data_IF_495969276794
#
_entry.id   IF_495969276794
#
_cell.length_a   1.000
_cell.length_b   1.000
_cell.length_c   1.000
_cell.angle_alpha   90.00
_cell.angle_beta   90.00
_cell.angle_gamma   90.00
#
_symmetry.space_group_name_H-M   'P 1'
#
loop_
_entity.id
_entity.type
_entity.pdbx_description
1 polymer ?
#
# COMPACT_ATOMS: atom_id res chain seq x y z
N UNK A 1 -35.52 10.20 -83.50
CA UNK A 1 -35.86 11.95 -82.86
C UNK A 1 -35.05 11.96 -81.68
N UNK A 2 -34.24 13.71 -81.62
CA UNK A 2 -33.68 13.73 -79.99
C UNK A 2 -34.30 14.98 -79.61
N UNK A 3 -33.45 14.95 -77.91
CA UNK A 3 -33.97 16.05 -77.76
C UNK A 3 -33.25 16.41 -76.38
N UNK A 4 -32.17 17.33 -76.66
CA UNK A 4 -30.92 17.39 -75.64
C UNK A 4 -31.15 18.31 -74.25
N UNK A 5 -30.25 17.81 -73.61
CA UNK A 5 -29.33 18.74 -72.34
C UNK A 5 -30.03 19.25 -70.90
N UNK A 6 -29.72 18.97 -69.73
CA UNK A 6 -28.19 20.12 -68.57
C UNK A 6 -28.22 19.11 -67.87
N UNK A 7 -27.02 19.26 -67.78
CA UNK A 7 -26.37 19.24 -66.37
C UNK A 7 -25.98 20.17 -65.68
N UNK A 8 -26.26 20.50 -64.34
CA UNK A 8 -25.98 21.22 -63.04
C UNK A 8 -26.19 20.34 -61.93
N UNK A 9 -24.66 20.91 -61.22
CA UNK A 9 -24.41 19.87 -59.67
C UNK A 9 -24.88 20.97 -58.41
N UNK A 10 -24.90 20.64 -57.36
CA UNK A 10 -24.73 21.56 -56.47
C UNK A 10 -24.16 20.02 -55.54
N UNK A 11 -23.15 19.89 -55.14
CA UNK A 11 -22.59 19.30 -53.88
C UNK A 11 -23.13 20.23 -52.39
N UNK A 12 -24.36 19.51 -51.73
CA UNK A 12 -24.70 20.24 -50.63
C UNK A 12 -24.37 18.87 -49.55
N UNK A 13 -22.77 19.18 -48.30
CA UNK A 13 -22.19 18.37 -47.90
C UNK A 13 -23.38 18.53 -46.24
N UNK A 14 -23.72 17.12 -46.26
CA UNK A 14 -24.59 16.61 -44.79
C UNK A 14 -23.51 17.32 -43.50
N UNK A 15 -23.27 18.50 -43.14
CA UNK A 15 -23.20 18.89 -42.09
C UNK A 15 -23.35 17.69 -40.67
N UNK A 16 -21.83 17.14 -40.38
CA UNK A 16 -22.24 16.30 -39.23
C UNK A 16 -22.17 17.66 -38.15
N UNK A 17 -23.38 17.02 -37.26
CA UNK A 17 -23.50 18.29 -35.84
C UNK A 17 -21.96 18.12 -35.21
N UNK A 18 -21.53 19.65 -35.06
CA UNK A 18 -20.11 19.76 -34.75
C UNK A 18 -20.44 19.29 -32.94
N UNK A 19 -19.80 18.53 -32.49
CA UNK A 19 -19.99 18.12 -31.40
C UNK A 19 -19.32 19.60 -30.43
N UNK A 20 -20.50 19.73 -29.45
CA UNK A 20 -20.19 20.94 -28.67
C UNK A 20 -18.61 20.50 -27.57
N UNK A 21 -17.66 21.21 -27.58
CA UNK A 21 -16.32 20.79 -26.93
C UNK A 21 -16.87 20.66 -25.95
N UNK A 22 -16.33 19.36 -25.14
CA UNK A 22 -16.68 18.81 -23.67
C UNK A 22 -16.53 20.27 -22.75
N UNK A 23 -17.20 20.42 -22.30
CA UNK A 23 -16.64 21.17 -20.68
C UNK A 23 -15.55 20.40 -20.54
N UNK A 24 -14.86 20.90 -19.81
CA UNK A 24 -13.29 20.83 -19.08
C UNK A 24 -14.10 19.58 -18.00
N UNK A 25 -13.93 18.37 -17.80
CA UNK A 25 -14.19 17.55 -16.33
C UNK A 25 -13.89 18.76 -15.07
N UNK A 26 -15.59 19.31 -14.60
CA UNK A 26 -15.45 19.44 -13.23
C UNK A 26 -14.25 18.50 -12.66
N UNK A 27 -13.19 18.75 -11.61
CA UNK A 27 -12.07 18.14 -11.26
C UNK A 27 -12.81 18.19 -9.97
N UNK A 28 -14.00 17.21 -9.69
CA UNK A 28 -14.25 16.43 -8.41
C UNK A 28 -13.33 16.61 -7.40
N UNK A 29 -13.14 16.71 -6.75
CA UNK A 29 -11.63 16.94 -5.85
C UNK A 29 -12.14 15.89 -4.75
N UNK A 30 -11.61 14.89 -4.26
CA UNK A 30 -12.43 13.66 -3.45
C UNK A 30 -11.69 14.27 -2.12
N UNK A 31 -12.29 13.30 -1.09
CA UNK A 31 -11.60 13.50 0.01
C UNK A 31 -11.42 14.30 0.91
N UNK A 32 -12.35 15.74 0.44
CA UNK A 32 -12.52 17.28 0.96
C UNK A 32 -11.34 18.21 0.54
N UNK A 33 -10.54 17.37 -0.96
CA UNK A 33 -9.87 18.42 -1.60
C UNK A 33 -8.61 18.73 -0.63
N UNK A 34 -7.28 19.16 -0.69
CA UNK A 34 -5.95 19.50 -0.39
C UNK A 34 -6.23 19.61 0.90
N UNK A 35 -7.23 19.97 1.99
CA UNK A 35 -7.41 20.33 2.60
C UNK A 35 -7.08 18.91 3.93
N UNK A 36 -8.18 17.88 3.22
CA UNK A 36 -8.34 16.92 3.96
C UNK A 36 -7.68 15.82 3.53
N UNK A 37 -7.13 16.06 2.75
CA UNK A 37 -6.06 14.89 2.36
C UNK A 37 -5.06 15.11 2.96
N UNK A 38 -4.36 16.38 3.67
CA UNK A 38 -3.82 16.80 4.22
C UNK A 38 -3.82 16.18 5.94
N UNK A 39 -5.43 16.55 5.81
CA UNK A 39 -5.51 15.85 7.17
C UNK A 39 -5.60 14.63 7.31
N UNK A 40 -5.47 13.67 6.31
CA UNK A 40 -5.46 12.19 6.14
C UNK A 40 -3.84 11.74 6.35
N UNK A 41 -3.54 12.37 5.84
CA UNK A 41 -1.71 12.08 5.61
C UNK A 41 -1.16 12.55 6.91
N UNK A 42 -1.72 13.51 8.01
CA UNK A 42 -1.19 13.86 9.57
C UNK A 42 -1.60 12.69 10.09
N UNK A 43 -3.04 12.85 10.33
CA UNK A 43 -3.87 12.09 10.99
C UNK A 43 -3.85 10.39 10.81
N UNK A 44 -3.55 9.75 9.79
CA UNK A 44 -3.53 8.01 10.09
C UNK A 44 -2.21 7.85 10.45
N UNK A 45 -1.09 8.35 10.63
CA UNK A 45 0.14 8.23 11.12
C UNK A 45 0.30 8.17 12.61
N UNK A 46 -0.47 9.63 13.00
CA UNK A 46 -0.61 10.20 14.35
C UNK A 46 -1.82 8.65 15.04
N UNK A 47 -2.97 8.75 14.36
CA UNK A 47 -4.06 7.45 14.88
C UNK A 47 -3.36 6.25 15.01
N UNK A 48 -1.98 5.96 14.44
CA UNK A 48 -1.45 4.77 14.61
C UNK A 48 -0.66 4.75 15.70
N UNK A 49 0.03 6.10 16.25
CA UNK A 49 0.41 6.21 17.24
C UNK A 49 -0.43 6.04 18.50
N UNK A 50 -1.43 6.57 18.62
CA UNK A 50 -2.52 6.67 19.69
C UNK A 50 -2.60 5.08 19.88
N UNK A 51 -3.15 4.15 18.96
CA UNK A 51 -3.34 3.34 19.00
C UNK A 51 -2.54 1.90 19.25
N UNK A 52 -1.03 2.71 18.62
CA UNK A 52 -0.05 1.61 19.73
C UNK A 52 -0.12 1.72 20.96
N UNK A 53 0.08 3.15 21.33
CA UNK A 53 0.62 3.79 22.90
C UNK A 53 -0.74 2.81 23.62
N UNK A 54 -1.84 3.32 23.24
CA UNK A 54 -3.49 2.71 24.05
C UNK A 54 -3.36 1.10 23.93
N UNK A 55 -2.68 0.54 22.93
CA UNK A 55 -2.85 -0.93 23.50
C UNK A 55 -1.69 -1.41 23.81
N UNK A 56 -0.40 -0.94 23.94
CA UNK A 56 1.02 -1.29 24.55
C UNK A 56 1.06 -0.78 25.88
N UNK A 57 0.68 0.10 26.45
CA UNK A 57 0.76 1.34 27.57
C UNK A 57 -0.20 1.16 28.49
N UNK A 58 -1.52 1.27 28.33
CA UNK A 58 -3.03 1.53 28.61
C UNK A 58 -3.89 0.63 28.46
N UNK A 59 -3.07 -0.45 28.69
CA UNK A 59 -3.64 -1.81 28.93
C UNK A 59 -4.90 -2.42 27.68
N UNK A 60 -4.78 -1.86 26.71
CA UNK A 60 -5.47 -1.75 25.41
C UNK A 60 -6.89 -1.15 25.17
N UNK A 61 -6.78 0.09 26.47
CA UNK A 61 -7.60 1.75 26.21
C UNK A 61 -7.13 2.73 25.63
N UNK A 62 -8.08 3.51 24.98
CA UNK A 62 -7.58 4.92 24.34
C UNK A 62 -7.02 5.45 25.65
N UNK A 63 -5.82 6.30 25.31
CA UNK A 63 -4.90 6.85 26.01
C UNK A 63 -6.11 8.24 26.32
N UNK A 64 -6.52 8.66 27.44
CA UNK A 64 -7.23 10.15 27.95
C UNK A 64 -5.99 10.65 28.41
N UNK A 65 -6.67 12.42 29.00
CA UNK A 65 -5.66 12.74 29.88
C UNK A 65 -6.14 12.50 31.29
N UNK A 66 -5.39 12.62 32.39
CA UNK A 66 -5.34 12.40 33.57
C UNK A 66 -6.09 13.44 34.42
N UNK A 67 -6.77 13.04 35.75
CA UNK A 67 -7.51 13.88 35.94
C UNK A 67 -6.88 15.32 36.48
N UNK A 68 -6.72 16.17 35.76
CA UNK A 68 -6.55 17.50 36.11
C UNK A 68 -5.04 18.18 34.91
N UNK A 69 -4.63 17.13 34.34
CA UNK A 69 -3.83 17.45 33.40
C UNK A 69 -4.48 18.02 31.79
N UNK A 70 -4.01 19.00 31.62
CA UNK A 70 -4.29 19.66 30.66
C UNK A 70 -3.98 19.36 29.42
N UNK A 71 -4.87 19.69 28.09
CA UNK A 71 -4.57 19.05 26.93
C UNK A 71 -3.21 19.04 26.09
N UNK A 72 -2.72 20.38 26.33
CA UNK A 72 -0.97 20.37 26.18
C UNK A 72 -0.39 19.48 26.98
N UNK A 73 -0.65 19.39 28.07
CA UNK A 73 0.51 18.34 28.71
C UNK A 73 0.40 16.72 28.38
N UNK A 74 -0.81 16.71 28.05
CA UNK A 74 -2.02 15.36 27.82
C UNK A 74 -0.46 14.67 26.61
N UNK A 75 -0.48 16.24 25.67
CA UNK A 75 -0.32 15.52 23.97
C UNK A 75 1.48 15.65 24.12
N UNK A 76 2.20 16.26 24.99
CA UNK A 76 3.31 15.86 25.12
C UNK A 76 4.00 15.09 25.65
N UNK A 77 3.24 14.60 26.84
CA UNK A 77 3.24 12.97 27.46
C UNK A 77 3.42 12.06 26.41
N UNK A 78 1.86 12.09 25.47
CA UNK A 78 1.71 10.73 24.18
C UNK A 78 3.08 11.11 23.14
N UNK A 79 4.05 12.25 22.79
CA UNK A 79 4.76 12.02 22.02
C UNK A 79 6.00 12.11 22.66
N UNK A 80 6.41 12.00 24.04
CA UNK A 80 7.32 11.38 24.66
C UNK A 80 7.17 9.69 25.02
N UNK A 81 5.83 9.47 25.37
CA UNK A 81 5.70 7.91 24.74
C UNK A 81 5.78 7.31 23.83
N UNK A 82 5.67 7.87 22.46
CA UNK A 82 5.92 7.65 21.39
C UNK A 82 7.05 7.73 21.05
N UNK A 83 7.92 8.75 21.27
CA UNK A 83 9.40 8.68 21.15
C UNK A 83 10.17 7.57 21.44
N UNK A 84 9.98 7.27 23.10
CA UNK A 84 10.69 6.40 23.72
C UNK A 84 10.22 5.36 23.28
N UNK A 85 9.36 4.65 22.98
CA UNK A 85 8.85 3.36 22.73
C UNK A 85 8.54 3.02 21.46
N UNK A 86 8.78 3.89 20.37
CA UNK A 86 8.47 3.82 19.09
C UNK A 86 9.90 4.51 18.42
N UNK A 87 10.81 4.44 19.03
CA UNK A 87 11.84 5.45 18.03
C UNK A 87 12.43 4.08 16.83
N UNK A 88 12.50 4.96 15.75
CA UNK A 88 13.05 3.90 14.70
C UNK A 88 13.97 4.25 14.22
N UNK A 89 14.78 3.14 15.40
CA UNK A 89 16.46 3.15 15.44
C UNK A 89 17.16 1.91 14.33
N UNK A 90 18.37 1.73 14.29
CA UNK A 90 19.06 1.48 13.12
C UNK A 90 18.26 -0.21 12.93
N UNK A 91 18.30 -0.84 13.89
CA UNK A 91 17.79 -2.23 14.22
C UNK A 91 16.24 -2.32 12.99
N UNK A 92 15.45 -1.72 13.64
CA UNK A 92 14.09 -1.40 12.96
C UNK A 92 14.05 -1.12 11.95
N UNK A 93 14.95 -0.98 11.30
CA UNK A 93 15.43 -0.19 9.98
C UNK A 93 15.87 -1.46 8.78
N UNK A 94 16.80 -2.01 9.16
CA UNK A 94 17.48 -3.37 8.71
C UNK A 94 16.32 -4.63 8.76
N UNK A 95 15.52 -4.62 9.73
CA UNK A 95 14.25 -5.54 10.17
C UNK A 95 13.25 -5.35 8.49
N UNK A 96 12.68 -3.86 8.68
CA UNK A 96 11.29 -3.54 7.83
C UNK A 96 12.39 -3.85 6.17
N UNK A 97 13.37 -3.42 5.96
CA UNK A 97 13.89 -2.87 4.71
C UNK A 97 14.86 -4.14 3.78
N UNK A 98 15.06 -4.80 5.00
CA UNK A 98 15.86 -6.76 4.78
C UNK A 98 14.20 -7.51 4.20
N UNK A 99 13.35 -7.66 5.14
CA UNK A 99 11.65 -7.80 4.43
C UNK A 99 11.46 -7.18 3.01
N UNK A 100 11.46 -6.41 3.37
CA UNK A 100 10.68 -5.40 1.88
C UNK A 100 11.79 -5.63 0.87
N UNK A 101 13.36 -5.80 0.98
CA UNK A 101 13.99 -5.80 -0.43
C UNK A 101 13.77 -7.83 -0.89
N UNK A 102 13.88 -8.67 0.28
CA UNK A 102 13.41 -10.08 0.02
C UNK A 102 12.24 -10.35 -0.73
N UNK A 103 11.17 -9.56 0.12
CA UNK A 103 9.79 -9.70 -1.36
C UNK A 103 10.02 -9.01 -2.40
N UNK A 104 11.03 -7.94 -2.40
CA UNK A 104 10.94 -7.21 -3.95
C UNK A 104 12.03 -8.32 -4.79
N UNK A 105 13.14 -9.15 -4.63
CA UNK A 105 13.63 -9.78 -4.85
C UNK A 105 12.87 -10.95 -5.54
N UNK A 106 12.33 -11.15 -4.40
CA UNK A 106 11.01 -12.54 -4.40
C UNK A 106 9.92 -12.34 -5.80
N UNK A 107 9.80 -11.02 -5.92
CA UNK A 107 8.73 -10.53 -6.86
C UNK A 107 9.73 -10.94 -8.29
N UNK A 108 10.85 -10.80 -8.32
CA UNK A 108 11.51 -10.77 -10.04
C UNK A 108 11.87 -11.79 -10.09
N UNK A 109 12.28 -13.42 -9.06
CA UNK A 109 12.92 -14.09 -9.06
C UNK A 109 12.38 -15.64 -8.95
N UNK A 110 11.68 -15.25 -8.43
CA UNK A 110 10.67 -16.31 -8.00
C UNK A 110 9.57 -16.79 -9.03
N UNK A 111 9.59 -18.31 -8.91
CA UNK A 111 8.86 -18.71 -9.80
C UNK A 111 7.27 -18.43 -9.97
N UNK A 112 6.62 -17.73 -11.17
CA UNK A 112 5.17 -16.80 -11.39
C UNK A 112 4.43 -16.87 -12.11
N UNK A 113 2.95 -16.47 -12.58
CA UNK A 113 2.61 -16.82 -13.56
C UNK A 113 2.05 -14.94 -14.44
N UNK A 114 2.41 -15.08 -15.45
CA UNK A 114 2.10 -13.48 -16.46
C UNK A 114 0.12 -13.60 -16.31
N UNK A 115 0.01 -12.60 -16.01
CA UNK A 115 -1.38 -11.97 -16.07
C UNK A 115 -1.26 -10.27 -17.09
N UNK A 116 -2.81 -10.37 -17.81
CA UNK A 116 -2.93 -9.13 -18.13
C UNK A 116 -3.91 -8.47 -17.25
N UNK A 117 -3.64 -7.01 -16.81
CA UNK A 117 -4.50 -6.35 -16.25
C UNK A 117 -5.55 -5.58 -17.23
N UNK A 118 -6.31 -4.94 -16.77
CA UNK A 118 -7.15 -4.39 -16.86
C UNK A 118 -7.07 -3.64 -18.17
N UNK A 119 -7.64 -3.26 -19.27
CA UNK A 119 -7.72 -2.25 -20.35
C UNK A 119 -7.60 -1.09 -20.22
N UNK A 120 -6.50 -0.07 -20.10
CA UNK A 120 -6.31 1.23 -19.41
C UNK A 120 -6.51 2.44 -21.01
N UNK A 121 -7.81 2.99 -21.05
CA UNK A 121 -8.24 3.74 -21.94
C UNK A 121 -7.32 5.14 -22.05
N UNK A 122 -6.30 5.87 -21.04
CA UNK A 122 -5.11 6.20 -21.67
C UNK A 122 -4.63 5.61 -22.27
N UNK A 123 -3.89 4.57 -22.84
CA UNK A 123 -3.07 4.18 -23.54
C UNK A 123 -3.75 3.56 -25.02
N UNK A 124 -4.94 3.57 -25.33
CA UNK A 124 -5.72 3.45 -26.24
C UNK A 124 -6.28 1.42 -26.00
N UNK A 125 -6.54 1.29 -24.81
CA UNK A 125 -6.90 0.12 -24.65
C UNK A 125 -5.87 -0.70 -24.13
N UNK A 126 -4.59 -0.40 -24.43
CA UNK A 126 -3.68 -1.12 -24.03
C UNK A 126 -3.30 -2.42 -22.46
N UNK A 127 -3.20 -3.16 -22.17
CA UNK A 127 -3.33 -3.67 -21.34
C UNK A 127 -2.04 -4.19 -20.88
N UNK A 128 -1.69 -3.69 -19.54
CA UNK A 128 -0.16 -4.27 -19.08
C UNK A 128 -0.28 -6.01 -18.97
N UNK A 129 1.50 -6.04 -18.95
CA UNK A 129 1.95 -7.36 -18.07
C UNK A 129 1.94 -7.01 -16.73
N UNK A 130 1.77 -8.13 -16.21
CA UNK A 130 1.96 -8.41 -14.49
C UNK A 130 2.56 -9.94 -14.46
N UNK A 131 3.54 -10.12 -13.55
CA UNK A 131 3.99 -10.96 -13.14
C UNK A 131 3.74 -11.78 -11.60
N UNK A 132 3.33 -12.31 -11.21
CA UNK A 132 2.20 -12.97 -10.56
C UNK A 132 3.11 -14.11 -9.84
N UNK A 133 3.90 -13.71 -8.63
CA UNK A 133 4.57 -15.07 -7.77
C UNK A 133 4.46 -15.11 -6.47
N UNK A 134 3.45 -14.40 -5.73
CA UNK A 134 3.35 -14.32 -4.44
C UNK A 134 3.18 -15.57 -3.70
N UNK A 135 2.32 -16.53 -4.56
CA UNK A 135 2.55 -18.10 -3.95
C UNK A 135 3.65 -18.25 -3.68
N UNK A 136 4.59 -18.33 -4.41
CA UNK A 136 6.19 -19.03 -4.46
C UNK A 136 6.70 -17.86 -3.48
N UNK A 137 6.58 -16.48 -3.29
CA UNK A 137 6.70 -16.10 -1.80
C UNK A 137 6.50 -16.38 -0.91
N UNK A 138 5.12 -16.18 -0.98
CA UNK A 138 4.68 -16.90 0.61
C UNK A 138 4.49 -17.66 1.27
N UNK A 139 4.90 -18.93 0.44
CA UNK A 139 5.59 -20.51 1.25
C UNK A 139 7.05 -20.51 1.73
N UNK A 140 7.83 -19.36 0.95
CA UNK A 140 8.84 -19.03 0.74
C UNK A 140 9.59 -18.52 2.14
N UNK A 141 8.53 -17.04 2.20
CA UNK A 141 8.59 -16.15 3.68
C UNK A 141 8.41 -17.43 4.69
N UNK A 142 7.40 -17.92 4.96
CA UNK A 142 6.88 -18.62 5.85
C UNK A 142 7.85 -19.52 6.54
N UNK A 143 8.94 -20.43 5.60
CA UNK A 143 9.32 -21.66 5.47
C UNK A 143 10.53 -20.68 6.17
N UNK A 144 10.97 -19.72 5.61
CA UNK A 144 12.77 -19.02 5.40
C UNK A 144 11.89 -18.04 7.36
N UNK A 145 11.12 -18.02 7.50
CA UNK A 145 10.76 -17.08 9.00
C UNK A 145 10.82 -18.30 9.88
N UNK A 146 10.00 -19.80 10.17
CA UNK A 146 10.27 -20.67 10.80
C UNK A 146 11.70 -21.22 11.04
N UNK A 147 12.32 -21.25 10.17
CA UNK A 147 13.73 -21.95 9.74
C UNK A 147 14.41 -20.64 10.64
N UNK A 148 14.70 -19.16 10.69
CA UNK A 148 15.31 -18.10 11.32
C UNK A 148 15.22 -18.39 12.77
N UNK A 149 13.82 -18.74 12.89
CA UNK A 149 13.35 -18.70 14.61
C UNK A 149 13.72 -19.74 14.80
N UNK A 150 13.88 -21.19 14.40
CA UNK A 150 13.94 -21.98 15.23
C UNK A 150 15.58 -22.68 15.04
N UNK A 151 16.28 -21.94 14.26
CA UNK A 151 18.01 -21.59 14.14
C UNK A 151 18.49 -20.65 14.91
N UNK A 152 17.32 -19.86 15.64
CA UNK A 152 18.10 -18.93 16.66
C UNK A 152 18.50 -17.45 15.54
N UNK A 153 18.55 -17.40 14.92
CA UNK A 153 19.23 -16.51 13.64
C UNK A 153 18.55 -15.02 13.78
N UNK A 154 17.50 -15.49 13.71
CA UNK A 154 15.91 -14.12 14.19
C UNK A 154 15.05 -14.48 14.72
N UNK A 155 14.85 -14.39 15.94
CA UNK A 155 13.64 -14.86 16.56
C UNK A 155 12.24 -14.45 16.00
N UNK A 156 11.23 -14.66 15.65
CA UNK A 156 10.18 -13.96 15.38
C UNK A 156 9.75 -13.02 17.00
N UNK A 157 9.67 -13.50 17.51
CA UNK A 157 9.44 -13.16 18.61
C UNK A 157 9.75 -11.28 18.74
N UNK A 158 10.68 -11.17 18.17
CA UNK A 158 11.40 -9.69 18.15
C UNK A 158 10.87 -8.81 17.31
N UNK A 159 9.51 -9.27 16.57
CA UNK A 159 8.77 -8.29 15.57
C UNK A 159 7.65 -7.72 16.59
N UNK A 160 7.30 -8.55 17.73
CA UNK A 160 6.38 -7.96 18.91
C UNK A 160 6.74 -7.16 19.22
N UNK A 161 8.11 -7.68 20.10
CA UNK A 161 9.22 -6.55 21.21
C UNK A 161 9.56 -5.51 20.32
N UNK A 162 9.71 -5.52 19.01
CA UNK A 162 10.13 -4.16 18.51
C UNK A 162 9.21 -3.50 17.68
N UNK A 163 7.91 -3.88 17.62
CA UNK A 163 6.67 -3.46 16.82
C UNK A 163 6.57 -1.79 16.83
N UNK A 164 6.99 -1.14 17.52
CA UNK A 164 6.51 -0.24 17.63
C UNK A 164 7.50 1.19 17.15
N UNK A 165 8.97 0.24 17.37
CA UNK A 165 10.00 0.88 16.02
C UNK A 165 9.25 0.63 14.32
N UNK A 166 9.36 -0.53 14.26
CA UNK A 166 8.99 -1.40 13.53
C UNK A 166 7.63 -0.43 12.72
N UNK A 167 6.96 0.06 13.34
CA UNK A 167 5.73 0.92 13.07
C UNK A 167 6.23 2.24 12.36
N UNK A 168 7.00 2.72 13.14
CA UNK A 168 7.43 4.12 12.73
C UNK A 168 8.36 3.81 11.48
N UNK A 169 9.15 2.84 11.39
CA UNK A 169 9.76 2.59 10.20
C UNK A 169 9.23 2.32 8.94
N UNK A 170 7.77 1.89 9.06
CA UNK A 170 7.04 1.16 8.10
C UNK A 170 6.37 2.48 7.60
N UNK A 171 5.71 3.60 8.20
CA UNK A 171 5.27 4.86 8.09
C UNK A 171 6.50 5.73 7.72
N UNK A 172 7.91 5.72 8.37
CA UNK A 172 8.56 7.18 7.40
C UNK A 172 8.89 6.10 5.79
N UNK A 173 8.82 4.66 5.64
CA UNK A 173 9.44 4.41 4.55
C UNK A 173 7.91 4.74 3.52
N UNK A 174 6.79 4.50 3.89
CA UNK A 174 5.57 4.56 3.01
C UNK A 174 5.74 6.06 2.77
N UNK A 175 6.02 6.94 3.49
CA UNK A 175 6.20 8.16 3.17
C UNK A 175 7.21 8.76 1.89
N UNK A 176 8.37 7.92 2.42
CA UNK A 176 9.84 8.03 1.20
C UNK A 176 9.19 7.45 0.25
N UNK A 177 9.06 6.16 0.09
CA UNK A 177 8.57 5.65 -1.18
C UNK A 177 7.77 6.38 -2.51
N UNK A 178 6.24 7.00 -1.12
CA UNK A 178 5.73 7.88 -2.29
C UNK A 178 6.30 9.15 -2.74
N UNK A 179 7.33 9.88 -2.08
CA UNK A 179 7.49 11.13 -2.71
C UNK A 179 8.62 10.69 -3.72
N UNK A 180 9.41 9.20 -3.49
CA UNK A 180 10.37 9.17 -4.68
C UNK A 180 9.08 8.99 -6.23
N UNK A 181 8.34 7.90 -5.62
CA UNK A 181 7.23 7.68 -6.89
C UNK A 181 6.68 9.47 -6.98
N UNK A 182 6.46 9.87 -6.53
CA UNK A 182 5.66 11.43 -7.10
C UNK A 182 6.59 11.94 -8.04
N UNK A 183 8.44 12.24 -6.94
CA UNK A 183 8.92 13.04 -8.11
C UNK A 183 9.57 12.32 -9.11
N UNK A 184 9.92 11.14 -9.18
CA UNK A 184 10.03 10.73 -10.32
C UNK A 184 9.02 10.40 -11.15
N UNK A 185 7.72 10.75 -11.15
CA UNK A 185 6.62 11.13 -12.14
C UNK A 185 6.62 11.56 -12.86
N UNK A 186 6.82 13.18 -11.79
CA UNK A 186 7.04 14.66 -12.37
C UNK A 186 8.75 14.39 -13.27
N UNK A 187 9.51 13.87 -12.93
CA UNK A 187 10.78 13.93 -13.54
C UNK A 187 10.79 13.66 -14.68
N UNK A 188 9.98 12.13 -15.24
CA UNK A 188 9.62 11.28 -16.23
C UNK A 188 8.29 12.42 -17.28
N UNK A 189 7.36 13.03 -16.95
CA UNK A 189 6.97 13.39 -16.90
C UNK A 189 5.14 12.66 -17.21
N UNK A 190 5.75 11.26 -16.66
CA UNK A 190 4.45 10.15 -16.93
C UNK A 190 3.25 10.61 -16.06
N UNK A 191 2.82 11.58 -15.81
CA UNK A 191 2.11 12.27 -15.26
C UNK A 191 0.20 12.08 -15.37
N UNK A 192 -0.38 11.34 -14.67
CA UNK A 192 -1.76 11.05 -14.89
C UNK A 192 -2.74 11.77 -13.99
N UNK A 193 -4.50 12.71 -14.61
CA UNK A 193 -4.97 13.02 -13.71
C UNK A 193 -4.49 14.02 -12.46
N UNK A 194 -3.73 14.82 -13.43
CA UNK A 194 -3.13 15.90 -11.90
C UNK A 194 -3.86 17.10 -12.07
N UNK A 195 -4.33 17.72 -10.54
CA UNK A 195 -5.20 18.72 -10.77
C UNK A 195 -4.46 20.22 -9.99
N UNK A 196 -3.46 20.39 -10.06
CA UNK A 196 -2.45 21.11 -9.84
C UNK A 196 -1.86 21.32 -8.69
N UNK A 197 -2.40 20.71 -7.44
CA UNK A 197 -2.19 20.80 -6.31
C UNK A 197 -1.47 20.12 -5.72
N UNK A 198 -0.38 20.24 -5.37
CA UNK A 198 0.38 19.27 -5.59
C UNK A 198 0.04 18.18 -4.43
N UNK A 199 -0.63 18.73 -2.89
CA UNK A 199 -0.83 17.81 -1.90
C UNK A 199 -2.03 16.85 -2.14
N UNK A 200 -2.53 17.40 -3.07
CA UNK A 200 -3.84 16.91 -3.54
C UNK A 200 -3.35 15.23 -4.31
N UNK A 201 -2.38 16.12 -5.67
CA UNK A 201 -1.59 15.13 -6.43
C UNK A 201 -0.53 13.91 -6.02
N UNK A 202 -0.57 14.52 -4.68
CA UNK A 202 0.77 13.59 -4.34
C UNK A 202 -0.12 12.52 -3.16
N UNK A 203 -1.09 13.06 -2.69
CA UNK A 203 -2.29 12.06 -2.19
C UNK A 203 -2.82 10.62 -3.20
N UNK A 204 -3.00 11.24 -4.34
CA UNK A 204 -3.91 10.64 -5.12
C UNK A 204 -2.82 9.81 -6.28
N UNK A 205 -1.50 10.11 -5.94
CA UNK A 205 -0.67 9.41 -6.80
C UNK A 205 -0.61 10.56 -8.23
N UNK A 206 0.35 10.55 -8.66
CA UNK A 206 0.96 10.93 -9.91
C UNK A 206 1.16 10.10 -11.12
N UNK A 207 1.15 9.32 -10.76
CA UNK A 207 1.10 7.97 -12.32
C UNK A 207 0.12 7.11 -11.71
N UNK A 208 -0.45 6.54 -12.71
CA UNK A 208 -1.69 5.20 -12.22
C UNK A 208 -0.27 4.09 -12.16
N UNK A 209 0.18 3.54 -13.04
CA UNK A 209 1.34 2.10 -12.52
C UNK A 209 2.64 2.34 -12.73
N UNK A 210 3.26 3.14 -11.87
CA UNK A 210 4.49 3.03 -11.43
C UNK A 210 5.23 1.68 -11.20
N UNK A 211 6.07 1.66 -11.99
CA UNK A 211 7.33 0.53 -11.88
C UNK A 211 8.71 0.40 -11.85
N UNK A 212 9.12 0.04 -11.21
CA UNK A 212 10.47 0.18 -11.00
C UNK A 212 10.91 -0.98 -11.32
N UNK A 213 12.35 -0.76 -12.35
CA UNK A 213 12.80 -2.05 -13.39
C UNK A 213 11.97 -2.13 -14.40
N UNK A 214 11.01 -1.63 -14.45
CA UNK A 214 9.99 -1.91 -15.68
C UNK A 214 9.25 -2.99 -15.27
N UNK A 215 9.21 -4.10 -14.06
CA UNK A 215 9.35 -5.32 -14.19
C UNK A 215 7.76 -5.12 -13.00
N UNK A 216 8.51 -4.51 -11.63
CA UNK A 216 7.94 -4.91 -10.30
C UNK A 216 7.17 -3.14 -10.19
N UNK A 217 5.63 -3.84 -10.58
CA UNK A 217 4.38 -3.03 -10.36
C UNK A 217 4.11 -2.55 -8.79
N UNK A 218 4.60 -1.13 -8.32
CA UNK A 218 4.60 -0.72 -7.16
C UNK A 218 3.16 -1.07 -6.52
N UNK A 219 1.85 -0.98 -6.93
CA UNK A 219 0.55 -1.08 -6.61
C UNK A 219 0.60 -2.84 -6.38
N UNK A 220 0.52 -3.11 -7.36
CA UNK A 220 0.85 -4.81 -6.91
C UNK A 220 1.77 -5.55 -5.09
N UNK A 221 2.75 -4.82 -5.69
CA UNK A 221 3.77 -5.34 -4.49
C UNK A 221 3.08 -4.73 -3.20
N UNK A 222 2.78 -3.56 -2.99
CA UNK A 222 2.21 -3.25 -1.76
C UNK A 222 0.94 -3.31 -1.31
N UNK A 223 -0.09 -3.75 -2.38
CA UNK A 223 -1.48 -4.50 -2.24
C UNK A 223 -1.38 -6.11 -1.44
N UNK A 224 -0.66 -6.42 -1.94
CA UNK A 224 -0.73 -8.30 -1.58
C UNK A 224 0.82 -8.61 -0.82
N UNK A 225 1.45 -8.21 -1.23
CA UNK A 225 2.69 -8.96 -0.11
C UNK A 225 3.26 -8.58 0.76
N UNK A 226 3.18 -7.03 1.02
CA UNK A 226 3.53 -6.57 2.07
C UNK A 226 2.67 -6.82 3.06
N UNK A 227 1.75 -5.61 3.13
CA UNK A 227 0.08 -5.92 3.98
C UNK A 227 0.13 -7.09 4.63
N UNK A 228 -0.18 -7.94 3.84
CA UNK A 228 -0.62 -9.90 4.08
C UNK A 228 0.15 -10.17 5.22
N UNK A 229 1.39 -10.16 4.27
CA UNK A 229 2.55 -11.17 4.86
C UNK A 229 2.83 -10.84 6.38
N UNK A 230 3.34 -9.63 6.65
CA UNK A 230 3.48 -8.40 7.77
C UNK A 230 2.78 -8.88 8.87
N UNK A 231 1.07 -9.12 8.50
CA UNK A 231 -0.06 -9.34 9.34
C UNK A 231 0.01 -10.74 9.83
N UNK A 232 0.37 -11.22 8.60
CA UNK A 232 0.24 -13.06 9.07
C UNK A 232 2.07 -13.25 10.31
N UNK A 233 3.26 -12.63 10.15
CA UNK A 233 4.39 -12.86 10.27
C UNK A 233 4.05 -12.49 12.03
N UNK A 234 3.45 -11.06 12.36
CA UNK A 234 3.08 -10.67 13.51
C UNK A 234 2.01 -11.65 14.15
N UNK A 235 0.70 -12.07 13.76
CA UNK A 235 0.64 -12.98 14.43
C UNK A 235 0.90 -14.65 14.74
N UNK A 236 1.84 -15.12 13.58
CA UNK A 236 2.98 -16.00 14.04
C UNK A 236 3.77 -15.78 15.26
N UNK A 237 4.21 -14.70 15.17
CA UNK A 237 5.36 -13.89 15.91
C UNK A 237 4.58 -13.86 17.38
N UNK A 238 3.69 -13.29 17.35
CA UNK A 238 2.66 -13.59 18.75
C UNK A 238 2.34 -14.99 19.32
N UNK A 239 1.85 -15.81 18.62
CA UNK A 239 1.80 -17.67 18.81
C UNK A 239 3.42 -17.95 19.64
N UNK A 240 4.47 -17.70 18.77
CA UNK A 240 5.29 -18.58 18.92
C UNK A 240 6.00 -17.69 20.63
N UNK A 241 5.84 -16.59 20.10
CA UNK A 241 6.31 -15.83 21.96
C UNK A 241 5.24 -16.34 23.07
N UNK A 242 3.79 -16.45 22.95
CA UNK A 242 3.25 -17.46 23.42
C UNK A 242 3.36 -18.43 24.65
N UNK A 243 3.88 -19.12 23.58
CA UNK A 243 4.34 -20.71 23.26
C UNK A 243 5.55 -20.73 24.18
N UNK A 244 6.23 -19.66 24.19
CA UNK A 244 7.59 -19.66 24.58
C UNK A 244 7.31 -19.15 26.03
N UNK A 245 6.51 -17.88 26.38
CA UNK A 245 6.37 -17.57 27.86
C UNK A 245 5.49 -18.16 28.72
N UNK A 246 4.53 -18.64 28.17
CA UNK A 246 3.81 -19.28 28.74
C UNK A 246 3.16 -20.77 28.33
N UNK A 247 3.86 -21.49 28.06
CA UNK A 247 4.12 -22.62 26.99
C UNK A 247 2.35 -23.31 26.55
N UNK A 248 1.95 -22.86 26.50
CA UNK A 248 1.11 -22.77 25.58
C UNK A 248 0.46 -21.42 24.41
N UNK A 249 -0.38 -21.56 23.48
CA UNK A 249 -0.91 -20.65 22.56
C UNK A 249 -2.80 -20.50 22.88
N UNK A 250 -3.11 -19.59 23.30
CA UNK A 250 -5.05 -19.01 23.31
C UNK A 250 -5.42 -19.65 22.05
N UNK A 251 -6.49 -19.76 22.34
CA UNK A 251 -7.42 -19.67 21.32
C UNK A 251 -7.86 -18.72 20.63
N UNK A 252 -7.74 -17.43 21.19
CA UNK A 252 -7.83 -16.40 20.20
C UNK A 252 -6.55 -16.21 19.32
N UNK A 253 -5.54 -16.22 19.27
CA UNK A 253 -4.11 -16.38 18.79
C UNK A 253 -4.34 -17.14 18.11
N UNK A 254 -4.45 -18.41 18.08
CA UNK A 254 -5.08 -19.23 17.22
C UNK A 254 -5.66 -19.26 16.07
N UNK A 255 -6.86 -18.57 16.38
CA UNK A 255 -7.95 -18.17 15.66
C UNK A 255 -7.96 -16.64 14.67
N UNK A 256 -7.06 -15.89 15.01
CA UNK A 256 -6.08 -14.35 14.76
C UNK A 256 -5.15 -15.50 13.46
N UNK A 257 -4.35 -16.05 13.76
CA UNK A 257 -3.15 -16.65 12.82
C UNK A 257 -3.74 -17.46 11.98
N UNK A 258 -5.24 -18.58 12.41
CA UNK A 258 -5.46 -19.40 10.89
C UNK A 258 -6.37 -18.26 10.06
N UNK A 259 -6.79 -17.15 10.61
CA UNK A 259 -7.20 -16.22 9.62
C UNK A 259 -6.73 -15.36 8.44
N UNK A 260 -5.57 -14.70 9.34
CA UNK A 260 -4.27 -14.49 8.63
C UNK A 260 -3.60 -15.08 7.70
N UNK A 261 -3.66 -16.72 8.08
CA UNK A 261 -3.07 -17.24 7.53
C UNK A 261 -3.89 -17.39 6.16
N UNK A 262 -5.07 -18.04 6.16
CA UNK A 262 -6.04 -18.40 5.08
C UNK A 262 -6.29 -16.85 4.26
N UNK A 263 -6.42 -15.84 4.65
CA UNK A 263 -6.37 -14.78 3.86
C UNK A 263 -5.36 -14.14 3.17
N UNK A 264 -4.22 -13.97 3.69
CA UNK A 264 -2.87 -14.07 2.87
C UNK A 264 -2.61 -14.90 1.99
N UNK A 265 -2.62 -16.28 2.11
CA UNK A 265 -2.58 -17.68 1.67
C UNK A 265 -4.07 -17.72 0.10
N UNK A 266 -4.56 -17.20 0.51
CA UNK A 266 -6.02 -16.72 -0.71
C UNK A 266 -5.55 -15.45 -1.70
N UNK A 267 -5.17 -14.46 -1.23
CA UNK A 267 -4.74 -13.45 -1.78
C UNK A 267 -3.45 -13.73 -2.47
N UNK A 268 -2.24 -14.35 -2.04
CA UNK A 268 -1.18 -15.13 -2.83
C UNK A 268 -1.43 -15.77 -4.10
N UNK A 269 -2.43 -16.91 -3.50
CA UNK A 269 -3.30 -17.46 -5.04
C UNK A 269 -4.13 -17.14 -5.79
N UNK A 270 -4.77 -16.23 -5.68
CA UNK A 270 -5.71 -15.31 -5.97
C UNK A 270 -4.74 -13.78 -7.31
N UNK A 271 -3.32 -13.89 -7.44
CA UNK A 271 -3.02 -12.62 -7.19
C UNK A 271 -3.13 -12.30 -8.34
N UNK A 272 -3.40 -12.97 -9.47
CA UNK A 272 -3.57 -12.87 -10.77
C UNK A 272 -5.02 -12.66 -11.20
N UNK A 273 -6.00 -12.16 -10.24
CA UNK A 273 -7.42 -12.15 -10.43
C UNK A 273 -7.22 -10.55 -9.61
N UNK A 274 -6.07 -9.99 -8.97
CA UNK A 274 -6.54 -8.69 -8.23
C UNK A 274 -5.80 -7.85 -9.25
N UNK A 275 -4.87 -8.23 -10.22
CA UNK A 275 -4.57 -6.79 -11.59
C UNK A 275 -5.44 -6.52 -11.78
N UNK A 276 -7.18 -7.72 -12.17
CA UNK A 276 -7.89 -6.54 -12.48
C UNK A 276 -9.22 -5.58 -11.43
N UNK A 277 -8.56 -5.61 -10.44
CA UNK A 277 -9.06 -4.84 -9.53
C UNK A 277 -8.97 -3.43 -10.25
N UNK A 278 -9.69 -2.31 -9.40
CA UNK A 278 -9.66 -0.98 -9.24
C UNK A 278 -8.93 -0.02 -8.64
#
# INVERSE_FOLDING_TARGET
>A
MPRNRRVNGSANGSDKPVSKPASPPETHMEFGGPAGVTALMLGFPLLMYYMYLGATLYDGHPPTPQNGETISEFLYHLFDLAYTHAFPHRRAWAIYWTFLILQGTGYIYLPGVYGKGKCLPHLNGKQLDYYCSAVSSWYITIAGSLALHFTGVFRLDTLINEFGPIMSVAICSGFLVSIIAYVSALARGAQHRMTGSHMYDFFMGAELNPRLFKWLDMKMFFEVRIPWYILFLLSLATALKQWEELGYVSGEVCFVLMAHFLYANACAKGEELIITSW
#
